data_IF_434995673858
#
_entry.id   IF_434995673858
#
_cell.length_a   1.000
_cell.length_b   1.000
_cell.length_c   1.000
_cell.angle_alpha   90.00
_cell.angle_beta   90.00
_cell.angle_gamma   90.00
#
_symmetry.space_group_name_H-M   'P 1'
#
loop_
_entity.id
_entity.type
_entity.pdbx_description
1 polymer ?
#
# COMPACT_ATOMS: atom_id res chain seq x y z
N UNK A 1 4.22 3.49 30.06
CA UNK A 1 5.41 2.96 28.91
C UNK A 1 5.79 4.19 27.94
N UNK A 2 5.38 4.66 27.07
CA UNK A 2 6.36 5.94 26.26
C UNK A 2 6.20 7.15 27.15
N UNK A 3 5.59 7.20 28.18
CA UNK A 3 5.56 8.67 29.13
C UNK A 3 6.97 8.56 29.71
N UNK A 4 7.85 7.17 30.14
CA UNK A 4 8.56 6.39 30.99
C UNK A 4 10.09 6.32 30.14
N UNK A 5 10.16 6.38 28.81
CA UNK A 5 11.04 6.18 27.77
C UNK A 5 11.40 7.61 27.31
N UNK A 6 10.85 8.85 28.23
CA UNK A 6 11.34 9.84 26.93
C UNK A 6 11.63 11.07 28.62
N UNK A 7 11.94 10.82 29.46
CA UNK A 7 12.13 11.74 30.59
C UNK A 7 13.35 12.66 30.69
N UNK A 8 13.22 13.77 29.78
CA UNK A 8 14.08 15.11 29.96
C UNK A 8 13.74 15.99 29.05
N UNK A 9 14.15 17.30 29.24
CA UNK A 9 13.18 18.74 28.91
C UNK A 9 13.42 18.32 27.37
N UNK A 10 14.07 18.31 26.51
CA UNK A 10 14.23 17.68 25.08
C UNK A 10 13.22 16.89 24.56
N UNK A 11 12.90 15.37 25.38
CA UNK A 11 12.42 14.30 25.02
C UNK A 11 10.92 14.63 25.33
N UNK A 12 10.72 15.84 26.03
CA UNK A 12 9.34 16.64 26.24
C UNK A 12 8.93 16.58 24.93
N UNK A 13 9.53 17.95 24.63
CA UNK A 13 9.17 18.09 22.88
C UNK A 13 8.87 17.13 21.75
N UNK A 14 9.57 16.41 21.72
CA UNK A 14 9.92 15.09 20.76
C UNK A 14 8.61 13.81 21.31
N UNK A 15 8.16 13.75 22.68
CA UNK A 15 7.22 13.29 22.91
C UNK A 15 5.70 13.69 22.40
N UNK A 16 6.08 15.09 22.67
CA UNK A 16 4.67 16.10 22.69
C UNK A 16 4.44 15.96 21.04
N UNK A 17 4.94 16.01 20.26
CA UNK A 17 4.91 16.14 18.50
C UNK A 17 4.56 14.60 18.11
N UNK A 18 5.20 13.51 18.65
CA UNK A 18 5.18 12.43 18.32
C UNK A 18 3.36 12.25 18.66
N UNK A 19 3.22 12.08 19.87
CA UNK A 19 1.63 11.67 20.65
C UNK A 19 0.97 12.58 19.95
N UNK A 20 1.03 14.10 19.51
CA UNK A 20 -0.02 14.82 18.98
C UNK A 20 -0.13 14.20 17.55
N UNK A 21 0.73 13.75 16.82
CA UNK A 21 0.55 13.41 15.11
C UNK A 21 -0.22 12.29 15.07
N UNK A 22 -0.03 11.43 16.15
CA UNK A 22 -0.61 10.11 16.60
C UNK A 22 -2.27 10.47 16.73
N UNK A 23 -2.31 11.33 18.12
CA UNK A 23 -3.73 11.24 18.74
C UNK A 23 -4.27 12.23 17.80
N UNK A 24 -3.57 12.87 16.32
CA UNK A 24 -4.22 13.63 15.50
C UNK A 24 -5.67 12.71 14.43
N UNK A 25 -4.42 11.63 13.82
CA UNK A 25 -4.91 10.93 13.38
C UNK A 25 -5.84 9.89 13.92
N UNK A 26 -5.85 9.42 15.08
CA UNK A 26 -7.14 8.57 15.81
C UNK A 26 -8.16 9.72 15.78
N UNK A 27 -7.86 11.24 16.64
CA UNK A 27 -9.45 11.62 16.30
C UNK A 27 -9.94 12.50 15.44
N UNK A 28 -8.87 12.47 14.26
CA UNK A 28 -9.91 12.37 12.67
C UNK A 28 -10.79 11.00 12.25
N UNK A 29 -9.70 10.09 12.60
CA UNK A 29 -10.58 8.51 12.60
C UNK A 29 -11.92 8.61 13.52
N UNK A 30 -12.00 8.84 14.40
CA UNK A 30 -13.45 9.16 15.57
C UNK A 30 -13.97 9.49 14.89
N UNK A 31 -13.46 10.94 13.84
CA UNK A 31 -14.83 11.83 13.69
C UNK A 31 -15.50 11.30 12.42
N UNK A 32 -14.59 10.44 11.69
CA UNK A 32 -15.31 9.49 10.87
C UNK A 32 -16.35 9.24 10.94
N UNK A 33 -16.04 7.68 12.20
CA UNK A 33 -16.52 7.29 12.32
C UNK A 33 -18.13 7.11 12.89
N UNK A 34 -18.30 8.77 13.68
CA UNK A 34 -19.17 9.03 14.16
C UNK A 34 -20.13 9.48 13.39
N UNK A 35 -19.48 9.83 11.72
CA UNK A 35 -20.57 10.31 10.59
C UNK A 35 -21.67 9.35 9.97
N UNK A 36 -22.51 9.96 9.69
CA UNK A 36 -23.28 8.70 8.69
C UNK A 36 -22.73 7.92 8.02
N UNK A 37 -23.64 6.55 7.82
CA UNK A 37 -22.95 6.01 6.62
C UNK A 37 -22.30 6.41 4.82
N UNK A 38 -23.02 7.48 4.98
CA UNK A 38 -22.77 8.28 3.46
C UNK A 38 -21.89 8.71 3.33
N UNK A 39 -21.35 9.88 4.59
CA UNK A 39 -20.63 10.70 4.71
C UNK A 39 -19.00 10.02 5.80
N UNK A 40 -19.17 8.69 6.26
CA UNK A 40 -18.01 8.21 7.03
C UNK A 40 -16.79 8.32 5.67
N UNK A 41 -15.76 8.08 6.04
CA UNK A 41 -14.52 8.20 5.17
C UNK A 41 -13.89 7.40 6.13
N UNK A 42 -12.68 6.51 5.68
CA UNK A 42 -11.87 5.78 6.07
C UNK A 42 -10.69 6.66 6.46
N UNK A 43 -9.93 7.00 7.72
CA UNK A 43 -8.43 7.36 7.72
C UNK A 43 -7.28 6.80 7.52
N UNK A 44 -7.34 5.73 8.88
CA UNK A 44 -6.59 5.24 9.09
C UNK A 44 -6.63 3.76 8.40
N UNK A 45 -5.41 3.72 7.44
CA UNK A 45 -5.32 2.07 7.11
C UNK A 45 -4.98 1.16 8.19
N UNK A 46 -3.91 1.68 8.60
CA UNK A 46 -3.14 0.69 9.70
C UNK A 46 -2.47 1.74 10.84
N UNK A 47 -3.04 1.10 12.44
CA UNK A 47 -2.38 2.10 13.33
C UNK A 47 -2.00 0.85 14.82
N UNK A 48 -0.43 0.57 14.60
CA UNK A 48 0.49 -0.09 15.74
C UNK A 48 0.72 0.72 16.43
N UNK A 49 0.32 2.48 16.67
CA UNK A 49 0.94 3.00 17.81
C UNK A 49 0.13 2.78 18.68
N UNK A 50 0.78 2.97 19.93
CA UNK A 50 0.27 2.92 21.46
C UNK A 50 -0.96 4.76 21.19
N UNK A 51 -1.72 4.41 21.99
CA UNK A 51 -2.78 5.81 22.06
C UNK A 51 -2.33 7.10 22.19
N UNK A 52 -2.83 7.84 21.52
CA UNK A 52 -2.08 9.04 21.32
C UNK A 52 -2.72 10.28 22.50
N UNK A 53 -2.54 11.54 21.97
CA UNK A 53 -3.28 12.39 23.49
C UNK A 53 -4.81 12.35 22.69
N UNK A 54 -5.50 12.82 24.13
CA UNK A 54 -7.19 12.86 23.96
C UNK A 54 -7.56 13.80 23.44
N UNK A 55 -7.42 13.68 22.15
CA UNK A 55 -8.09 15.18 21.21
C UNK A 55 -9.44 14.75 20.54
N UNK A 56 -10.15 15.60 20.32
CA UNK A 56 -11.39 15.54 19.76
C UNK A 56 -11.60 16.40 18.78
N UNK A 57 -12.41 16.25 17.85
CA UNK A 57 -12.71 17.07 16.71
C UNK A 57 -13.85 16.79 16.45
N UNK A 58 -14.66 17.99 16.01
CA UNK A 58 -16.03 17.79 16.10
C UNK A 58 -16.58 17.90 14.56
N UNK A 59 -15.39 18.77 13.50
CA UNK A 59 -15.61 19.35 12.08
C UNK A 59 -14.65 18.77 11.25
N UNK A 60 -14.04 18.67 10.18
CA UNK A 60 -13.22 18.27 9.19
C UNK A 60 -12.36 19.66 9.47
N UNK A 61 -13.18 20.87 9.53
CA UNK A 61 -12.20 22.24 9.55
C UNK A 61 -11.22 22.19 10.52
N UNK A 62 -11.61 21.89 11.58
CA UNK A 62 -10.85 21.86 12.94
C UNK A 62 -9.87 20.91 12.68
N UNK A 63 -10.39 19.72 12.17
CA UNK A 63 -9.14 18.44 11.69
C UNK A 63 -8.32 19.28 11.17
N UNK A 64 -8.45 20.24 10.01
CA UNK A 64 -7.37 20.96 8.70
C UNK A 64 -6.71 21.89 9.23
N UNK A 65 -7.21 22.55 10.51
CA UNK A 65 -6.24 23.89 10.98
C UNK A 65 -5.78 22.89 12.38
N UNK A 66 -5.38 22.14 12.64
CA UNK A 66 -4.51 21.20 13.86
C UNK A 66 -3.81 20.50 12.49
N UNK A 67 -4.09 19.92 11.88
CA UNK A 67 -2.83 19.46 10.65
C UNK A 67 -2.36 20.55 9.94
N UNK A 68 -2.87 21.49 9.54
CA UNK A 68 -1.65 22.91 9.26
C UNK A 68 -0.68 23.20 10.11
N UNK A 69 -1.19 22.98 11.83
CA UNK A 69 -0.33 23.49 12.60
C UNK A 69 0.64 22.72 12.85
N UNK A 70 0.41 21.23 13.03
CA UNK A 70 1.36 20.38 13.09
C UNK A 70 2.40 20.42 11.80
N UNK A 71 2.29 20.39 10.93
CA UNK A 71 2.59 20.81 9.46
C UNK A 71 3.63 21.52 10.19
N UNK A 72 3.35 23.04 9.94
CA UNK A 72 4.51 24.28 10.18
C UNK A 72 5.29 23.69 11.39
N UNK A 73 4.99 23.68 12.27
CA UNK A 73 5.65 22.66 13.88
C UNK A 73 6.97 21.78 13.10
N UNK A 74 6.54 20.61 12.79
CA UNK A 74 7.47 19.74 11.94
C UNK A 74 8.07 20.21 10.89
N UNK A 75 7.49 21.37 9.94
CA UNK A 75 8.48 22.05 8.76
C UNK A 75 9.45 23.21 9.37
N UNK A 76 8.96 24.40 10.57
CA UNK A 76 9.73 25.36 11.16
C UNK A 76 10.38 25.42 12.20
N UNK A 77 10.23 24.19 12.92
CA UNK A 77 11.22 24.43 14.38
C UNK A 77 12.07 23.77 13.90
N UNK A 78 13.37 24.55 14.14
CA UNK A 78 14.73 23.91 14.14
C UNK A 78 14.72 23.19 15.06
N UNK A 79 14.22 23.15 16.11
CA UNK A 79 14.71 22.92 18.03
C UNK A 79 13.83 21.16 17.87
N UNK A 80 13.14 21.03 16.92
CA UNK A 80 12.51 19.80 16.67
C UNK A 80 13.08 18.43 17.11
N UNK A 81 13.05 17.55 18.10
CA UNK A 81 14.01 16.47 18.24
C UNK A 81 14.06 15.08 17.53
N UNK A 82 13.18 15.75 15.82
CA UNK A 82 13.19 13.92 15.40
C UNK A 82 13.63 14.12 14.61
N UNK A 83 14.30 13.40 14.10
CA UNK A 83 15.44 12.65 12.97
C UNK A 83 15.07 13.30 11.28
N UNK A 84 16.02 14.23 10.59
CA UNK A 84 15.72 14.34 9.30
C UNK A 84 14.37 13.99 8.26
N UNK A 85 15.07 12.59 8.00
CA UNK A 85 14.09 11.53 7.32
C UNK A 85 13.07 11.15 7.87
N UNK A 86 12.81 11.14 9.30
CA UNK A 86 11.35 10.99 9.98
C UNK A 86 10.71 12.76 9.68
N UNK A 87 11.26 13.76 9.57
CA UNK A 87 10.63 14.62 9.77
C UNK A 87 10.19 14.95 8.24
N UNK A 88 10.97 14.24 7.07
CA UNK A 88 10.45 14.46 5.52
C UNK A 88 9.42 13.33 5.29
N UNK A 89 9.38 12.20 6.35
CA UNK A 89 7.85 11.70 6.27
C UNK A 89 7.02 11.77 6.55
N UNK A 90 7.11 12.40 8.01
CA UNK A 90 5.96 13.37 8.16
C UNK A 90 5.42 14.15 8.04
N UNK A 91 6.32 15.36 7.53
CA UNK A 91 5.85 16.58 6.69
C UNK A 91 4.91 15.87 5.22
N UNK A 92 5.51 14.99 4.53
CA UNK A 92 4.84 14.75 3.40
C UNK A 92 3.77 13.79 3.71
N UNK A 93 3.59 13.18 4.92
CA UNK A 93 2.46 12.25 5.73
C UNK A 93 1.10 13.84 5.50
N UNK A 94 1.51 14.69 6.55
CA UNK A 94 0.23 15.71 6.62
C UNK A 94 0.38 16.52 5.29
N UNK A 95 0.99 16.97 4.26
CA UNK A 95 0.86 17.02 3.17
C UNK A 95 -0.14 16.46 2.42
N UNK A 96 0.13 15.39 2.54
CA UNK A 96 -1.07 14.28 1.64
C UNK A 96 -2.48 14.75 2.14
N UNK A 97 -2.34 14.71 3.64
CA UNK A 97 -3.61 14.69 4.76
C UNK A 97 -4.24 16.24 4.39
N UNK A 98 -3.89 16.99 4.13
CA UNK A 98 -4.42 18.23 3.60
C UNK A 98 -4.49 18.49 2.58
N UNK A 99 -3.91 17.58 1.21
CA UNK A 99 -4.59 17.60 0.18
C UNK A 99 -6.02 16.66 0.20
N UNK A 100 -6.17 15.81 1.04
CA UNK A 100 -7.28 14.75 0.95
C UNK A 100 -8.45 15.63 1.95
N UNK A 101 -7.88 16.44 2.70
CA UNK A 101 -9.04 17.12 3.38
C UNK A 101 -9.58 17.83 2.60
N UNK A 102 -8.90 18.76 1.83
CA UNK A 102 -9.10 19.99 0.61
C UNK A 102 -10.46 18.84 -0.64
N UNK A 103 -10.14 17.81 -0.69
CA UNK A 103 -10.87 16.73 -1.60
C UNK A 103 -12.13 16.75 -1.04
N UNK A 104 -11.82 16.33 0.49
CA UNK A 104 -13.48 15.85 0.86
C UNK A 104 -14.30 17.16 1.40
N UNK A 105 -13.78 18.09 1.47
CA UNK A 105 -14.33 19.32 1.54
C UNK A 105 -15.56 19.54 0.08
N UNK A 106 -14.95 19.05 -1.09
CA UNK A 106 -15.62 19.09 -2.07
C UNK A 106 -14.78 20.27 -3.10
N UNK A 107 -13.41 20.25 -2.92
CA UNK A 107 -12.26 21.12 -3.96
C UNK A 107 -12.16 20.22 -4.93
N UNK A 108 -12.23 20.10 -5.83
CA UNK A 108 -11.75 19.64 -7.14
C UNK A 108 -10.42 20.15 -7.50
N UNK A 109 -9.29 19.46 -7.41
CA UNK A 109 -7.88 19.39 -7.16
C UNK A 109 -7.71 19.48 -8.44
N UNK A 110 -6.78 19.55 -9.44
CA UNK A 110 -6.16 19.42 -10.77
C UNK A 110 -5.26 17.36 -10.74
N UNK A 111 -5.75 16.53 -11.19
CA UNK A 111 -5.36 15.23 -11.31
C UNK A 111 -3.79 14.70 -10.53
N UNK A 112 -3.03 15.66 -11.19
CA UNK A 112 -2.01 15.05 -11.74
C UNK A 112 -1.21 16.31 -10.14
N UNK A 113 -1.52 17.07 -9.69
CA UNK A 113 -1.26 17.84 -8.53
C UNK A 113 -1.71 16.94 -6.91
N UNK A 114 -3.30 16.85 -7.34
CA UNK A 114 -3.51 15.63 -6.10
C UNK A 114 -3.28 14.42 -6.11
N UNK A 115 -2.29 13.37 -6.92
CA UNK A 115 -1.96 12.40 -7.02
C UNK A 115 -0.53 12.87 -6.98
N UNK A 116 0.19 14.31 -6.90
CA UNK A 116 1.86 14.34 -6.68
C UNK A 116 1.53 14.66 -4.76
N UNK A 117 0.37 15.27 -4.70
CA UNK A 117 0.45 15.25 -3.04
C UNK A 117 0.33 14.68 -1.80
N UNK A 118 -0.69 13.51 -2.90
CA UNK A 118 -1.12 12.60 -1.77
C UNK A 118 -0.08 10.75 -2.18
N UNK A 119 0.55 11.04 -2.82
CA UNK A 119 1.36 9.86 -3.18
C UNK A 119 2.93 9.97 -4.19
N UNK A 120 3.14 11.30 -3.98
CA UNK A 120 4.60 11.68 -4.45
C UNK A 120 4.88 11.03 -5.79
N UNK A 121 3.94 10.35 -6.41
CA UNK A 121 4.21 10.45 -8.10
C UNK A 121 3.66 11.10 -9.07
N UNK A 122 4.36 10.75 -10.08
CA UNK A 122 3.83 11.67 -11.52
C UNK A 122 2.99 10.50 -11.93
N UNK A 123 1.90 9.96 -12.54
CA UNK A 123 1.35 8.72 -13.05
C UNK A 123 1.77 9.07 -14.66
N UNK A 124 1.78 8.02 -15.11
CA UNK A 124 2.10 7.94 -16.26
C UNK A 124 1.44 6.84 -17.05
N UNK A 125 0.78 6.91 -18.40
CA UNK A 125 0.26 5.04 -18.78
C UNK A 125 1.44 4.83 -19.31
N UNK A 126 1.47 3.39 -19.13
CA UNK A 126 2.02 2.03 -19.55
C UNK A 126 2.07 1.94 -21.16
N UNK A 127 3.09 1.47 -22.09
CA UNK A 127 3.33 1.60 -23.41
C UNK A 127 2.04 0.03 -23.23
N UNK A 128 1.31 0.40 -25.02
CA UNK A 128 0.57 -1.26 -25.46
C UNK A 128 1.48 -2.08 -25.78
N UNK A 129 3.22 -1.78 -26.08
CA UNK A 129 3.93 -3.08 -25.68
C UNK A 129 4.54 -2.89 -24.34
N UNK A 130 3.80 -2.94 -23.40
CA UNK A 130 4.24 -3.52 -22.03
C UNK A 130 2.87 -4.22 -21.83
N UNK A 131 1.93 -3.76 -21.96
CA UNK A 131 0.93 -4.43 -21.86
C UNK A 131 1.00 -5.27 -22.62
N UNK A 132 1.19 -5.48 -24.02
CA UNK A 132 0.81 -6.59 -25.16
C UNK A 132 1.90 -7.36 -24.57
N UNK A 133 3.15 -7.33 -23.54
CA UNK A 133 4.03 -8.47 -23.37
C UNK A 133 3.64 -8.92 -22.05
N UNK A 134 2.81 -8.47 -21.40
CA UNK A 134 2.54 -8.96 -19.78
C UNK A 134 1.42 -9.62 -20.65
N UNK A 135 0.27 -9.46 -21.31
CA UNK A 135 -0.79 -10.46 -21.26
C UNK A 135 -0.73 -11.38 -22.16
N UNK A 136 0.98 -11.44 -23.16
CA UNK A 136 1.63 -12.58 -23.88
C UNK A 136 1.94 -13.66 -22.82
N UNK A 137 3.56 -12.65 -21.82
CA UNK A 137 3.11 -14.22 -20.42
C UNK A 137 2.14 -15.12 -19.96
N UNK A 138 0.81 -14.11 -19.85
CA UNK A 138 -0.18 -14.73 -19.34
C UNK A 138 -0.74 -15.65 -20.19
N UNK A 139 -0.99 -15.87 -21.12
CA UNK A 139 -1.67 -16.56 -21.95
C UNK A 139 -0.81 -17.53 -22.16
N UNK A 140 0.66 -17.32 -22.49
CA UNK A 140 1.71 -18.63 -22.39
C UNK A 140 1.80 -19.69 -21.41
N UNK A 141 1.24 -19.06 -20.30
CA UNK A 141 0.95 -19.34 -19.17
C UNK A 141 -0.34 -20.45 -18.57
N UNK A 142 -1.36 -20.16 -19.46
CA UNK A 142 -2.67 -20.23 -19.64
C UNK A 142 -2.78 -22.33 -20.72
N UNK A 143 -1.75 -21.32 -21.93
CA UNK A 143 -1.34 -22.79 -22.30
C UNK A 143 -0.89 -23.74 -22.14
N UNK A 144 0.03 -23.52 -20.80
CA UNK A 144 0.94 -23.94 -20.49
C UNK A 144 0.50 -25.07 -19.28
N UNK A 145 -0.88 -24.61 -18.92
CA UNK A 145 -1.87 -25.28 -18.22
C UNK A 145 -3.60 -25.91 -18.66
N UNK A 146 -3.00 -26.24 -20.11
CA UNK A 146 -3.78 -26.67 -21.24
C UNK A 146 -5.06 -26.01 -21.55
N UNK A 147 -5.11 -24.96 -21.33
CA UNK A 147 -6.10 -23.79 -21.81
C UNK A 147 -5.61 -23.18 -23.19
N UNK A 148 -6.49 -23.57 -24.42
CA UNK A 148 -6.21 -23.48 -25.27
C UNK A 148 -6.86 -22.48 -25.60
N UNK A 149 -6.43 -21.65 -27.07
CA UNK A 149 -7.44 -20.28 -28.04
C UNK A 149 -6.81 -19.30 -27.34
N UNK A 150 -7.43 -18.25 -28.01
CA UNK A 150 -6.64 -16.40 -28.22
C UNK A 150 -7.01 -16.49 -26.29
N UNK A 151 -6.16 -14.77 -25.95
CA UNK A 151 -6.45 -14.74 -24.81
C UNK A 151 -8.35 -14.87 -24.35
N UNK A 152 -8.65 -15.02 -24.72
CA UNK A 152 -10.13 -14.33 -24.08
C UNK A 152 -10.43 -15.64 -23.84
N UNK A 153 -10.48 -16.60 -24.86
CA UNK A 153 -11.17 -18.29 -25.00
C UNK A 153 -10.11 -18.64 -23.63
N UNK A 154 -8.95 -18.18 -23.58
CA UNK A 154 -8.21 -19.32 -23.17
C UNK A 154 -8.22 -18.44 -21.03
N UNK A 155 -8.51 -17.02 -20.98
CA UNK A 155 -8.92 -16.47 -19.83
C UNK A 155 -10.43 -17.55 -19.44
N UNK A 156 -11.18 -17.19 -20.61
CA UNK A 156 -12.87 -17.51 -20.04
C UNK A 156 -13.44 -18.82 -19.63
N UNK A 157 -12.47 -19.85 -19.97
CA UNK A 157 -12.47 -21.47 -19.72
C UNK A 157 -11.67 -21.64 -18.49
N UNK A 158 -10.36 -20.87 -18.11
CA UNK A 158 -9.56 -20.74 -17.07
C UNK A 158 -10.53 -20.81 -15.75
N UNK A 159 -11.40 -19.49 -16.28
CA UNK A 159 -11.96 -19.06 -14.97
C UNK A 159 -13.04 -19.75 -14.74
N UNK A 160 -13.85 -20.12 -15.67
CA UNK A 160 -15.32 -21.07 -15.54
C UNK A 160 -15.23 -22.56 -14.60
N UNK A 161 -13.70 -23.38 -15.45
CA UNK A 161 -13.44 -24.36 -14.30
C UNK A 161 -12.59 -24.61 -13.06
N UNK A 162 -12.05 -22.87 -12.66
CA UNK A 162 -11.43 -22.75 -11.56
C UNK A 162 -12.07 -22.00 -10.67
N UNK A 163 -13.26 -21.67 -10.42
CA UNK A 163 -13.51 -21.09 -9.63
C UNK A 163 -13.78 -21.57 -8.34
N UNK A 164 -13.17 -20.75 -7.19
CA UNK A 164 -13.21 -21.37 -5.55
C UNK A 164 -14.73 -21.48 -4.75
N UNK A 165 -14.11 -22.17 -3.92
CA UNK A 165 -15.45 -22.09 -2.67
C UNK A 165 -15.03 -21.54 -1.75
N UNK A 166 -15.77 -20.84 -0.87
CA UNK A 166 -15.67 -20.23 0.38
C UNK A 166 -13.96 -20.91 0.92
N UNK A 167 -14.45 -22.43 1.50
CA UNK A 167 -13.86 -23.11 2.25
C UNK A 167 -11.93 -23.14 1.85
N UNK A 168 -12.04 -23.39 0.36
CA UNK A 168 -10.82 -23.21 -0.73
C UNK A 168 -10.24 -22.03 -0.52
N UNK A 169 -10.95 -20.76 -0.51
CA UNK A 169 -10.45 -19.73 -0.27
C UNK A 169 -9.86 -19.35 1.24
N UNK A 170 -10.69 -19.31 2.41
CA UNK A 170 -9.97 -19.38 3.61
C UNK A 170 -8.82 -20.01 4.01
N UNK A 171 -8.95 -21.13 3.26
CA UNK A 171 -7.72 -22.05 3.52
C UNK A 171 -6.74 -22.39 2.94
N UNK A 172 -6.70 -21.52 1.65
CA UNK A 172 -5.65 -21.77 0.73
C UNK A 172 -4.93 -20.33 1.39
N UNK A 173 -5.78 -19.06 1.65
CA UNK A 173 -4.92 -17.75 2.21
C UNK A 173 -4.27 -18.01 3.41
N UNK A 174 -4.60 -18.62 4.15
CA UNK A 174 -4.04 -19.12 5.51
C UNK A 174 -3.15 -20.12 5.28
N UNK A 175 -3.40 -21.08 4.30
CA UNK A 175 -2.14 -22.34 4.17
C UNK A 175 -0.83 -21.18 3.43
N UNK A 176 -1.46 -20.52 2.46
CA UNK A 176 -0.39 -19.50 1.82
C UNK A 176 0.70 -18.83 2.31
N UNK A 177 -0.14 -18.15 3.74
CA UNK A 177 0.00 -17.15 4.66
C UNK A 177 1.28 -18.10 5.82
N UNK A 178 1.10 -19.47 6.06
CA UNK A 178 1.48 -19.90 7.08
C UNK A 178 3.28 -20.61 6.08
N UNK A 179 3.46 -21.28 5.14
CA UNK A 179 4.02 -21.26 3.92
C UNK A 179 4.96 -20.21 3.73
N UNK A 180 4.82 -18.91 3.65
CA UNK A 180 5.31 -18.26 3.48
C UNK A 180 6.22 -17.07 3.83
N UNK A 181 5.65 -16.66 5.01
CA UNK A 181 6.19 -16.46 6.60
C UNK A 181 7.14 -16.36 6.52
N UNK A 182 7.97 -17.50 6.89
CA UNK A 182 9.48 -18.25 7.36
C UNK A 182 9.84 -18.13 6.20
N UNK A 183 10.15 -17.66 4.94
CA UNK A 183 10.74 -17.21 3.98
C UNK A 183 10.76 -15.40 3.97
N UNK A 184 9.95 -14.49 3.97
CA UNK A 184 9.82 -13.62 4.19
C UNK A 184 10.65 -13.19 5.42
N UNK A 185 10.95 -13.79 6.49
CA UNK A 185 11.98 -13.69 7.61
C UNK A 185 13.23 -14.14 6.71
N UNK A 186 13.19 -15.36 6.32
CA UNK A 186 14.69 -15.77 6.34
C UNK A 186 15.10 -14.23 4.91
N UNK A 187 14.33 -14.16 4.01
CA UNK A 187 15.15 -12.95 3.12
C UNK A 187 15.10 -11.56 3.50
N UNK A 188 14.34 -10.95 4.80
CA UNK A 188 14.60 -9.84 4.89
C UNK A 188 15.01 -9.48 6.60
N UNK A 189 15.65 -11.32 6.64
CA UNK A 189 16.54 -11.30 8.06
C UNK A 189 15.87 -10.68 9.63
N UNK A 190 14.21 -10.76 9.71
CA UNK A 190 13.48 -9.70 10.35
C UNK A 190 12.64 -11.08 11.15
N UNK A 191 13.34 -10.86 12.47
CA UNK A 191 12.80 -11.86 13.43
C UNK A 191 11.18 -11.56 14.03
N UNK A 192 10.24 -11.36 13.60
CA UNK A 192 9.38 -10.99 14.23
C UNK A 192 7.84 -11.20 12.49
N UNK A 193 7.32 -12.74 13.89
CA UNK A 193 5.66 -13.27 12.85
C UNK A 193 4.56 -12.22 13.88
N UNK A 194 3.78 -11.69 12.69
CA UNK A 194 2.61 -11.09 12.65
C UNK A 194 1.49 -11.96 13.54
N UNK A 195 0.68 -11.87 14.84
CA UNK A 195 -0.10 -12.09 15.23
C UNK A 195 -1.24 -11.62 14.78
N UNK A 196 -2.46 -12.40 13.92
CA UNK A 196 -3.04 -12.13 12.79
C UNK A 196 -4.74 -12.96 13.60
N UNK A 197 -5.93 -12.43 12.81
CA UNK A 197 -6.68 -13.64 12.51
C UNK A 197 -7.60 -13.20 11.57
N UNK A 198 -8.12 -14.43 10.88
CA UNK A 198 -8.78 -14.10 9.41
C UNK A 198 -10.47 -14.07 9.65
N UNK A 199 -11.26 -12.98 9.15
CA UNK A 199 -12.06 -13.11 8.97
C UNK A 199 -13.25 -12.98 7.66
N UNK A 200 -13.77 -13.37 7.27
CA UNK A 200 -14.73 -13.84 6.14
C UNK A 200 -15.32 -12.05 5.80
N UNK A 201 -15.69 -11.54 4.98
CA UNK A 201 -16.58 -10.42 5.00
C UNK A 201 -17.48 -10.68 3.47
N UNK A 202 -18.37 -9.96 3.44
CA UNK A 202 -19.34 -9.58 1.95
C UNK A 202 -20.05 -8.83 1.96
N UNK A 203 -18.96 -7.96 1.16
CA UNK A 203 -19.03 -6.35 0.84
C UNK A 203 -19.21 -6.37 -0.73
N UNK A 204 -19.23 -4.81 -0.91
CA UNK A 204 -19.65 -4.46 -2.05
C UNK A 204 -18.54 -3.75 -2.59
N UNK A 205 -17.18 -4.14 -2.39
CA UNK A 205 -15.94 -3.77 -2.39
C UNK A 205 -14.56 -4.21 -3.26
N UNK A 206 -13.97 -2.70 -3.95
CA UNK A 206 -13.18 -3.51 -5.33
C UNK A 206 -11.89 -4.44 -4.38
N UNK A 207 -11.83 -4.83 -3.48
CA UNK A 207 -10.50 -5.39 -3.11
C UNK A 207 -10.67 -6.72 -2.37
N UNK A 208 -10.34 -7.95 -2.66
CA UNK A 208 -10.39 -9.73 -2.01
C UNK A 208 -10.07 -9.87 -1.02
N UNK A 209 -8.88 -9.26 -0.41
CA UNK A 209 -8.61 -8.67 0.68
C UNK A 209 -7.93 -7.65 1.44
N UNK A 210 -7.71 -7.26 2.45
CA UNK A 210 -6.91 -6.10 2.88
C UNK A 210 -6.74 -6.49 4.56
N UNK A 211 -5.83 -6.41 5.15
CA UNK A 211 -5.11 -6.09 6.46
C UNK A 211 -5.39 -4.70 7.24
N UNK A 212 -6.54 -4.81 8.53
CA UNK A 212 -6.44 -3.79 9.25
C UNK A 212 -6.20 -3.65 10.47
N UNK A 213 -5.98 -2.88 11.64
CA UNK A 213 -5.85 -3.08 12.97
C UNK A 213 -7.04 -2.93 13.66
N UNK A 214 -6.90 -3.49 15.06
CA UNK A 214 -7.97 -3.26 16.16
C UNK A 214 -7.36 -3.72 17.46
N UNK A 215 -6.93 -2.02 18.12
CA UNK A 215 -6.71 -2.33 19.11
C UNK A 215 -4.98 -3.42 19.22
N UNK A 216 -4.57 -2.72 17.80
CA UNK A 216 -3.18 -3.43 18.41
C UNK A 216 -2.80 -5.17 17.70
N UNK A 217 -4.25 -5.47 17.15
CA UNK A 217 -4.12 -6.82 16.57
C UNK A 217 -4.38 -6.64 15.29
N UNK A 218 -3.50 -7.26 14.49
CA UNK A 218 -3.76 -7.01 13.14
C UNK A 218 -5.21 -8.49 12.75
N UNK A 219 -6.12 -8.07 11.74
CA UNK A 219 -7.21 -8.35 11.10
C UNK A 219 -6.94 -8.53 9.40
N UNK A 220 -6.80 -9.64 9.04
CA UNK A 220 -7.14 -9.97 7.19
C UNK A 220 -8.71 -9.61 7.49
N UNK A 221 -9.20 -9.09 6.60
CA UNK A 221 -10.19 -9.50 5.97
C UNK A 221 -10.82 -10.00 4.83
N UNK A 222 -11.39 -11.23 4.87
CA UNK A 222 -11.40 -11.48 2.89
C UNK A 222 -12.65 -12.03 3.04
N UNK A 223 -12.80 -10.84 1.54
CA UNK A 223 -14.22 -10.76 0.86
C UNK A 223 -14.31 -11.86 -0.34
N UNK A 224 -15.54 -12.85 0.33
CA UNK A 224 -16.08 -13.75 -0.36
C UNK A 224 -16.92 -12.95 -1.75
N UNK A 225 -17.70 -12.02 -1.36
CA UNK A 225 -18.19 -11.55 -2.50
C UNK A 225 -18.16 -10.66 -3.73
N UNK A 226 -16.33 -10.56 -4.11
CA UNK A 226 -15.68 -9.66 -4.94
C UNK A 226 -16.16 -10.14 -6.34
N UNK A 227 -16.80 -9.06 -6.95
CA UNK A 227 -17.47 -9.08 -8.15
C UNK A 227 -17.00 -9.93 -9.60
N UNK A 228 -15.84 -9.83 -9.68
CA UNK A 228 -14.66 -11.01 -10.38
C UNK A 228 -14.96 -12.00 -10.36
N UNK A 229 -14.84 -12.88 -8.83
CA UNK A 229 -15.31 -13.99 -8.27
C UNK A 229 -13.66 -14.65 -7.95
N UNK A 230 -13.48 -15.63 -7.19
CA UNK A 230 -12.43 -16.31 -6.76
C UNK A 230 -11.65 -16.95 -7.64
N UNK A 231 -10.88 -17.13 -8.04
CA UNK A 231 -10.64 -17.89 -9.13
C UNK A 231 -8.69 -18.67 -8.29
N UNK A 232 -8.46 -20.37 -8.83
CA UNK A 232 -7.03 -20.67 -8.32
C UNK A 232 -6.10 -20.19 -9.01
N UNK A 233 -5.26 -20.27 -7.59
CA UNK A 233 -3.94 -19.13 -7.41
C UNK A 233 -3.89 -17.64 -6.89
N UNK A 234 -5.36 -17.63 -6.58
CA UNK A 234 -5.24 -16.13 -6.14
C UNK A 234 -5.03 -16.32 -4.41
N UNK A 235 -5.74 -17.73 -3.99
CA UNK A 235 -5.56 -17.28 -2.71
C UNK A 235 -4.10 -17.15 -2.32
N UNK A 236 -3.31 -18.41 -2.96
CA UNK A 236 -1.79 -18.35 -2.84
C UNK A 236 -1.27 -17.05 -2.69
N UNK A 237 -1.61 -16.35 -3.98
CA UNK A 237 -1.16 -15.04 -4.31
C UNK A 237 -1.48 -13.58 -3.16
N UNK A 238 -2.75 -14.05 -2.74
CA UNK A 238 -3.51 -12.96 -1.64
C UNK A 238 -2.60 -13.32 -0.58
N UNK A 239 -2.30 -14.85 0.13
CA UNK A 239 -2.02 -14.94 1.64
C UNK A 239 -0.31 -15.00 1.19
N UNK A 240 0.18 -14.33 0.33
CA UNK A 240 1.74 -13.86 0.01
C UNK A 240 1.69 -12.92 0.66
N UNK A 241 0.72 -12.14 -0.36
CA UNK A 241 0.16 -10.34 -0.78
C UNK A 241 0.18 -9.45 1.47
N UNK A 242 -1.11 -10.21 1.62
CA UNK A 242 -1.13 -9.62 2.89
C UNK A 242 -0.61 -9.93 4.25
N UNK A 243 -0.27 -11.38 4.37
CA UNK A 243 0.14 -11.74 5.58
C UNK A 243 1.75 -11.86 5.94
N UNK A 244 2.12 -12.52 5.05
CA UNK A 244 4.02 -12.48 4.37
C UNK A 244 4.82 -10.75 4.82
N UNK A 245 4.25 -10.40 3.53
CA UNK A 245 4.74 -8.94 3.67
C UNK A 245 4.05 -7.91 4.11
N UNK A 246 2.60 -7.38 4.02
CA UNK A 246 2.08 -6.39 4.97
C UNK A 246 2.33 -6.73 6.32
N UNK A 247 1.56 -7.93 6.73
CA UNK A 247 1.79 -8.16 7.96
C UNK A 247 3.26 -8.15 9.20
N UNK A 248 4.11 -8.62 8.02
CA UNK A 248 6.06 -8.67 8.84
C UNK A 248 5.91 -6.97 8.86
N UNK A 249 6.31 -6.51 8.06
CA UNK A 249 5.91 -4.73 7.64
C UNK A 249 5.74 -4.56 8.91
N UNK A 250 4.34 -4.35 9.00
CA UNK A 250 3.46 -4.04 10.46
C UNK A 250 4.27 -4.13 11.68
N UNK A 251 3.91 -5.77 11.60
CA UNK A 251 4.45 -6.47 13.13
C UNK A 251 5.88 -5.80 13.14
N UNK A 252 7.02 -5.42 12.11
CA UNK A 252 8.43 -4.88 12.07
C UNK A 252 8.20 -3.70 13.04
N UNK A 253 7.77 -2.89 11.91
CA UNK A 253 7.42 -1.25 12.70
C UNK A 253 7.04 -1.28 13.97
N UNK A 254 5.95 -2.12 14.38
CA UNK A 254 5.57 -2.07 15.38
C UNK A 254 6.54 -1.95 16.50
N UNK A 255 7.60 -3.46 16.42
CA UNK A 255 9.04 -3.42 16.99
C UNK A 255 9.68 -2.36 17.22
N UNK A 256 10.15 -1.97 15.54
CA UNK A 256 11.06 -1.21 15.74
C UNK A 256 10.48 0.20 16.58
N UNK A 257 9.32 0.45 16.65
CA UNK A 257 8.68 1.97 17.41
C UNK A 257 9.01 1.68 19.00
N UNK A 258 8.88 -0.05 19.61
CA UNK A 258 8.81 0.17 20.64
C UNK A 258 10.25 -0.33 20.97
N UNK A 259 11.43 -0.37 20.03
CA UNK A 259 12.72 -0.11 20.46
C UNK A 259 13.43 1.42 20.49
N UNK A 260 12.07 2.27 19.67
CA UNK A 260 12.68 3.57 19.56
C UNK A 260 13.56 3.63 18.51
N UNK A 261 13.31 2.84 17.63
CA UNK A 261 14.03 3.23 16.10
C UNK A 261 13.29 3.80 15.13
N UNK A 262 12.29 4.06 15.02
CA UNK A 262 11.08 4.65 14.06
C UNK A 262 10.58 5.39 15.64
N UNK A 263 9.78 6.58 15.36
CA UNK A 263 8.46 7.00 16.29
C UNK A 263 7.22 6.38 15.73
N UNK A 264 6.32 6.38 17.20
CA UNK A 264 5.28 5.91 17.20
C UNK A 264 4.19 6.69 15.85
N UNK A 265 4.41 7.97 15.35
CA UNK A 265 3.72 8.65 14.53
C UNK A 265 3.69 8.23 13.03
N UNK A 266 5.42 7.33 12.26
CA UNK A 266 5.29 7.10 11.83
C UNK A 266 4.69 5.57 11.73
N UNK A 267 4.11 4.66 12.68
CA UNK A 267 3.07 3.73 12.59
C UNK A 267 1.76 3.69 12.69
N UNK A 268 1.43 5.18 12.11
CA UNK A 268 -0.31 5.32 11.73
C UNK A 268 -0.37 5.87 10.25
N UNK A 269 -0.48 4.56 9.32
CA UNK A 269 -0.28 4.39 7.68
C UNK A 269 -2.05 5.18 7.42
N UNK A 270 -2.12 5.71 6.37
CA UNK A 270 -3.41 6.06 5.75
C UNK A 270 -3.48 6.06 4.37
N UNK A 271 -4.52 5.62 3.40
CA UNK A 271 -4.43 5.15 2.03
C UNK A 271 -4.23 6.17 1.22
N UNK A 272 -4.58 7.49 1.50
CA UNK A 272 -4.35 9.02 0.79
C UNK A 272 -2.98 9.10 0.94
N UNK A 273 -1.92 8.86 1.74
CA UNK A 273 -0.32 8.85 1.81
C UNK A 273 0.86 8.03 1.33
N UNK A 274 2.10 8.72 0.61
CA UNK A 274 2.51 8.43 -0.18
C UNK A 274 3.41 7.34 0.07
N UNK A 275 3.51 6.81 1.34
CA UNK A 275 3.99 5.19 1.71
C UNK A 275 3.34 4.63 0.80
N UNK A 276 2.01 4.49 0.27
CA UNK A 276 1.45 3.21 -0.30
C UNK A 276 2.02 3.31 -1.13
N UNK A 277 2.91 3.74 -1.80
CA UNK A 277 3.73 3.77 -3.40
C UNK A 277 4.66 2.33 -3.12
N UNK A 278 5.68 2.81 -1.80
CA UNK A 278 6.57 1.39 -0.95
C UNK A 278 5.42 0.02 -0.36
N UNK A 279 4.27 0.29 0.37
CA UNK A 279 3.85 -0.61 0.74
C UNK A 279 3.20 -1.80 -0.55
N UNK A 280 2.87 -1.08 -1.26
CA UNK A 280 1.80 -1.65 -2.13
C UNK A 280 2.48 -1.87 -3.09
N UNK A 281 3.53 -1.64 -3.54
CA UNK A 281 4.08 -1.01 -4.55
C UNK A 281 5.16 -3.00 -5.07
N UNK A 282 5.64 -2.78 -3.44
CA UNK A 282 6.73 -4.03 -2.70
C UNK A 282 6.03 -5.23 -3.11
N UNK A 283 4.83 -5.08 -2.25
CA UNK A 283 4.15 -6.72 -2.44
C UNK A 283 3.38 -7.21 -3.70
N UNK A 284 3.40 -6.33 -4.73
CA UNK A 284 2.76 -6.26 -5.86
C UNK A 284 4.13 -6.61 -6.24
N UNK A 285 5.23 -6.66 -6.53
CA UNK A 285 6.27 -6.85 -7.41
C UNK A 285 6.75 -7.93 -7.17
N UNK A 286 7.55 -8.26 -5.65
CA UNK A 286 8.50 -8.96 -5.44
C UNK A 286 8.46 -10.31 -5.65
N UNK A 287 7.10 -10.86 -5.51
CA UNK A 287 7.05 -12.08 -6.24
C UNK A 287 7.08 -11.77 -7.81
N UNK A 288 7.24 -10.87 -8.54
CA UNK A 288 7.13 -10.87 -10.22
C UNK A 288 8.94 -10.83 -10.39
N UNK A 289 9.52 -10.29 -9.38
CA UNK A 289 10.98 -10.12 -9.72
C UNK A 289 11.86 -11.24 -8.99
N UNK A 290 11.26 -11.34 -8.06
CA UNK A 290 11.78 -12.87 -7.47
C UNK A 290 11.31 -14.33 -7.24
N UNK A 291 10.46 -14.42 -8.19
CA UNK A 291 9.85 -15.82 -8.46
C UNK A 291 10.37 -17.00 -8.19
N UNK A 292 11.72 -17.13 -7.91
CA UNK A 292 12.02 -18.27 -7.55
C UNK A 292 12.39 -18.17 -5.68
N UNK A 293 12.16 -16.69 -4.75
CA UNK A 293 11.72 -16.83 -3.49
C UNK A 293 10.78 -17.55 -3.05
N UNK A 294 9.53 -17.81 -3.83
CA UNK A 294 8.53 -18.08 -3.74
C UNK A 294 7.78 -19.25 -4.55
N UNK A 295 7.74 -20.54 -3.77
CA UNK A 295 7.58 -21.83 -4.26
C UNK A 295 6.26 -21.62 -4.76
N UNK A 296 5.91 -20.70 -5.42
CA UNK A 296 4.39 -20.83 -6.05
C UNK A 296 4.17 -22.08 -6.92
N UNK A 297 2.58 -22.36 -7.28
CA UNK A 297 1.88 -23.29 -7.83
C UNK A 297 1.96 -23.13 -9.00
N UNK A 298 1.55 -23.32 -10.01
CA UNK A 298 1.36 -22.92 -11.56
C UNK A 298 0.68 -21.93 -11.68
N UNK A 299 -0.89 -22.38 -11.05
CA UNK A 299 -1.43 -21.08 -10.66
C UNK A 299 -1.39 -20.37 -10.35
N UNK A 300 -0.54 -20.37 -9.14
CA UNK A 300 -0.41 -18.97 -8.05
C UNK A 300 0.77 -18.09 -8.89
N UNK A 301 1.18 -18.49 -9.65
CA UNK A 301 2.08 -18.12 -10.62
C UNK A 301 1.57 -17.42 -11.89
N UNK A 302 0.54 -17.90 -12.10
CA UNK A 302 -0.28 -17.16 -13.47
C UNK A 302 -1.20 -15.75 -12.50
N UNK A 303 -1.29 -16.20 -11.22
CA UNK A 303 -2.26 -15.53 -10.45
C UNK A 303 -1.56 -13.72 -10.42
N UNK A 304 -0.08 -14.47 -10.40
CA UNK A 304 0.61 -13.23 -9.45
C UNK A 304 1.08 -12.17 -11.07
N UNK A 305 1.41 -12.78 -12.40
CA UNK A 305 1.16 -12.22 -13.68
C UNK A 305 -0.43 -11.63 -14.05
N UNK A 306 -1.42 -12.75 -13.75
CA UNK A 306 -2.79 -12.12 -14.38
C UNK A 306 -2.55 -10.37 -13.72
N UNK A 307 -2.50 -10.71 -11.84
CA UNK A 307 -2.81 -9.11 -11.21
C UNK A 307 -2.29 -8.28 -11.54
N UNK A 308 -0.99 -8.64 -12.03
CA UNK A 308 -0.04 -7.42 -12.24
C UNK A 308 -0.64 -7.19 -14.25
N UNK A 309 -0.62 -7.45 -15.01
CA UNK A 309 -2.02 -7.29 -16.21
C UNK A 309 -2.90 -6.24 -16.02
N UNK A 310 -4.08 -6.95 -15.36
CA UNK A 310 -4.92 -6.18 -14.74
C UNK A 310 -4.48 -4.70 -13.87
N UNK A 311 -3.23 -4.36 -12.92
CA UNK A 311 -2.69 -3.40 -12.44
C UNK A 311 -2.25 -2.80 -13.84
N UNK A 312 -1.28 -3.34 -14.70
CA UNK A 312 -1.49 -2.27 -15.95
C UNK A 312 -2.48 -1.53 -16.78
N UNK A 313 -3.08 -2.70 -17.17
CA UNK A 313 -4.71 -1.84 -18.22
C UNK A 313 -5.05 -0.87 -17.28
N UNK A 314 -5.55 -1.60 -15.64
CA UNK A 314 -6.71 -0.56 -14.86
C UNK A 314 -5.61 0.75 -14.67
N UNK A 315 -4.48 0.97 -14.67
CA UNK A 315 -3.87 2.52 -14.58
C UNK A 315 -4.09 3.43 -15.48
N UNK A 316 -3.94 2.62 -16.57
CA UNK A 316 -3.89 3.37 -17.48
C UNK A 316 -5.43 4.00 -18.23
N UNK A 317 -6.52 3.09 -17.79
CA UNK A 317 -7.95 2.95 -17.73
C UNK A 317 -8.12 4.42 -16.56
N UNK A 318 -7.30 4.18 -15.52
CA UNK A 318 -7.58 5.56 -14.38
C UNK A 318 -7.08 6.80 -14.39
N UNK A 319 -5.97 6.54 -14.99
CA UNK A 319 -5.50 7.96 -15.62
C UNK A 319 -6.25 8.71 -16.85
N UNK A 320 -6.78 7.42 -17.94
CA UNK A 320 -7.64 8.40 -18.97
C UNK A 320 -8.93 8.59 -18.15
N UNK A 321 -9.44 8.44 -17.71
CA UNK A 321 -10.49 8.46 -16.58
C UNK A 321 -10.23 10.00 -15.78
N UNK A 322 -9.59 9.68 -15.21
CA UNK A 322 -9.43 11.67 -14.60
C UNK A 322 -9.19 12.52 -14.94
N UNK A 323 -8.53 11.99 -16.47
CA UNK A 323 -8.27 13.25 -17.00
C UNK A 323 -9.25 13.62 -18.51
N UNK A 324 -10.31 12.88 -18.83
CA UNK A 324 -11.54 12.91 -19.29
C UNK A 324 -11.40 14.67 -19.36
N UNK A 325 -12.10 15.63 -19.56
CA UNK A 325 -12.72 16.74 -19.84
C UNK A 325 -14.59 16.00 -19.14
N UNK A 326 -14.66 17.10 -17.83
CA UNK A 326 -16.16 17.38 -16.98
C UNK A 326 -17.08 17.51 -18.41
N UNK A 327 -17.18 17.60 -19.55
CA UNK A 327 -17.71 17.90 -20.59
C UNK A 327 -17.73 16.83 -21.54
N UNK A 328 -16.59 15.54 -21.61
CA UNK A 328 -16.83 14.15 -22.34
C UNK A 328 -18.36 13.58 -22.32
N UNK A 329 -18.79 13.06 -23.71
CA UNK A 329 -19.43 12.27 -23.51
C UNK A 329 -19.51 11.19 -22.78
N UNK A 330 -20.83 10.17 -23.01
CA UNK A 330 -20.82 9.21 -22.52
C UNK A 330 -20.22 8.24 -23.38
N UNK A 331 -19.84 8.38 -24.55
CA UNK A 331 -19.44 7.41 -25.38
C UNK A 331 -17.49 7.47 -25.74
N UNK A 332 -17.11 8.87 -25.25
CA UNK A 332 -15.65 8.76 -24.46
C UNK A 332 -15.28 8.39 -23.12
N UNK A 333 -15.87 8.82 -22.25
CA UNK A 333 -16.28 7.34 -21.27
C UNK A 333 -16.40 5.95 -21.29
N UNK A 334 -17.41 4.77 -22.29
CA UNK A 334 -17.46 4.08 -22.69
C UNK A 334 -16.25 3.82 -23.77
N UNK A 335 -15.85 4.38 -24.27
CA UNK A 335 -14.00 4.27 -24.89
C UNK A 335 -13.53 3.44 -24.10
N UNK A 336 -13.03 4.13 -23.06
CA UNK A 336 -12.09 3.51 -22.04
C UNK A 336 -12.44 2.25 -21.25
N UNK A 337 -13.78 1.99 -21.09
CA UNK A 337 -14.32 0.94 -20.21
C UNK A 337 -14.54 -0.10 -21.28
N UNK A 338 -14.33 -0.05 -22.65
CA UNK A 338 -14.27 -0.96 -23.79
C UNK A 338 -12.79 -1.30 -24.12
N UNK A 339 -11.81 -0.38 -23.76
CA UNK A 339 -10.25 -0.50 -23.76
C UNK A 339 -9.76 -1.93 -22.83
N UNK A 340 -10.69 -1.34 -21.35
CA UNK A 340 -10.08 -2.18 -20.05
C UNK A 340 -10.65 -3.95 -20.79
N UNK A 341 -11.86 -4.42 -20.78
CA UNK A 341 -12.59 -4.88 -21.55
C UNK A 341 -12.20 -5.84 -22.40
N UNK A 342 -11.02 -5.19 -23.23
CA UNK A 342 -10.91 -5.96 -24.86
C UNK A 342 -9.44 -6.37 -24.47
N UNK A 343 -8.76 -5.69 -22.87
CA UNK A 343 -7.31 -6.05 -22.51
C UNK A 343 -8.05 -7.16 -21.37
N UNK A 344 -9.16 -7.12 -20.68
CA UNK A 344 -9.50 -7.84 -19.67
C UNK A 344 -11.14 -8.45 -19.80
N UNK A 345 -11.01 -9.55 -20.69
CA UNK A 345 -12.37 -10.11 -21.39
C UNK A 345 -13.67 -10.25 -20.41
N UNK A 346 -12.46 -10.65 -19.23
CA UNK A 346 -13.68 -11.62 -18.14
C UNK A 346 -13.84 -10.25 -17.24
N UNK A 347 -13.91 -8.92 -16.99
CA UNK A 347 -14.15 -8.11 -16.43
C UNK A 347 -15.31 -7.33 -17.19
N UNK A 348 -16.70 -7.45 -16.77
CA UNK A 348 -18.31 -7.08 -17.16
C UNK A 348 -17.68 -5.26 -17.27
N UNK A 349 -18.64 -4.98 -18.29
CA UNK A 349 -18.48 -3.79 -18.69
C UNK A 349 -19.25 -2.61 -17.27
N UNK A 350 -20.08 -3.14 -16.82
CA UNK A 350 -20.61 -2.24 -16.05
C UNK A 350 -19.75 -2.10 -14.68
N UNK A 351 -19.37 -3.14 -14.66
CA UNK A 351 -18.36 -3.15 -13.15
C UNK A 351 -17.01 -2.38 -13.83
N UNK A 352 -16.92 -2.31 -14.82
CA UNK A 352 -15.09 -1.48 -14.91
C UNK A 352 -16.26 -0.42 -14.91
N UNK A 353 -17.12 0.19 -15.77
CA UNK A 353 -17.52 1.63 -15.55
C UNK A 353 -17.79 1.83 -14.21
N UNK A 354 -18.68 1.66 -13.26
CA UNK A 354 -18.76 1.82 -12.02
C UNK A 354 -17.33 1.45 -10.81
N UNK A 355 -16.58 1.15 -11.38
CA UNK A 355 -15.11 0.97 -11.38
C UNK A 355 -14.08 2.02 -11.22
N UNK A 356 -14.41 2.95 -12.61
CA UNK A 356 -13.83 4.00 -13.25
C UNK A 356 -14.27 5.58 -12.66
N UNK A 357 -16.03 5.15 -12.65
CA UNK A 357 -16.46 6.30 -12.15
C UNK A 357 -16.30 6.99 -10.62
N UNK A 358 -15.94 5.61 -9.69
CA UNK A 358 -15.34 5.73 -8.32
C UNK A 358 -14.24 6.26 -8.06
N UNK A 359 -13.21 5.55 -9.09
CA UNK A 359 -11.82 6.13 -9.12
C UNK A 359 -11.57 7.68 -9.91
N UNK A 360 -12.89 8.27 -10.15
CA UNK A 360 -12.44 9.47 -10.59
C UNK A 360 -13.37 10.45 -9.47
N UNK A 361 -14.05 10.09 -8.46
CA UNK A 361 -14.77 10.68 -7.60
C UNK A 361 -14.85 10.50 -6.22
N UNK A 362 -14.38 9.53 -5.99
CA UNK A 362 -13.68 8.93 -4.52
C UNK A 362 -12.03 9.73 -4.04
N UNK A 363 -12.54 10.29 -3.25
CA UNK A 363 -11.13 10.78 -2.80
C UNK A 363 -9.96 10.14 -2.75
N UNK A 364 -10.03 9.03 -2.05
CA UNK A 364 -9.14 7.80 -2.09
C UNK A 364 -8.43 7.10 -3.30
N UNK A 365 -10.15 6.53 -3.69
CA UNK A 365 -9.98 6.15 -4.72
C UNK A 365 -8.95 6.68 -6.08
N UNK A 366 -9.52 7.98 -6.26
CA UNK A 366 -8.39 8.45 -7.00
C UNK A 366 -6.96 8.81 -7.04
N UNK A 367 -6.26 8.14 -6.25
CA UNK A 367 -5.25 8.42 -6.32
C UNK A 367 -4.38 7.47 -5.47
N UNK A 368 -5.34 6.13 -4.68
CA UNK A 368 -4.49 5.13 -3.67
C UNK A 368 -4.46 3.94 -4.79
N UNK A 369 -5.33 3.94 -5.29
CA UNK A 369 -5.59 2.71 -6.58
C UNK A 369 -4.22 2.70 -7.70
N UNK A 370 -3.11 3.98 -8.01
CA UNK A 370 -2.42 3.70 -8.16
C UNK A 370 -0.89 3.13 -7.82
N UNK A 371 -1.29 3.15 -6.52
CA UNK A 371 0.44 3.10 -5.86
C UNK A 371 0.55 1.54 -5.85
N UNK A 372 -0.52 0.75 -6.37
CA UNK A 372 -0.05 -0.73 -7.35
C UNK A 372 1.10 -0.78 -8.61
N UNK A 373 0.97 0.08 -8.94
CA UNK A 373 1.35 -0.13 -10.43
C UNK A 373 2.39 1.34 -10.62
N UNK A 374 2.42 2.19 -9.64
CA UNK A 374 3.37 3.00 -9.50
C UNK A 374 4.28 2.56 -9.00
N UNK A 375 4.24 2.02 -7.64
CA UNK A 375 4.69 1.26 -6.88
C UNK A 375 5.45 -0.29 -7.20
N UNK A 376 4.79 -1.11 -8.07
CA UNK A 376 5.40 -2.27 -8.65
C UNK A 376 6.68 -1.44 -10.24
N UNK A 377 6.16 -0.32 -10.51
CA UNK A 377 7.29 0.15 -11.26
C UNK A 377 8.60 0.75 -10.93
N UNK A 378 8.63 1.72 -9.46
CA UNK A 378 9.71 2.09 -8.73
C UNK A 378 10.29 0.70 -8.57
N UNK A 379 9.86 -0.42 -7.80
CA UNK A 379 10.63 -1.58 -7.36
C UNK A 379 11.26 -2.43 -8.63
N UNK A 380 10.50 -2.27 -9.20
CA UNK A 380 11.36 -3.37 -10.97
C UNK A 380 12.15 -2.00 -11.46
N UNK A 381 12.53 -1.15 -11.20
CA UNK A 381 13.44 -0.20 -11.82
C UNK A 381 14.25 -0.14 -10.98
N UNK A 382 14.20 0.04 -9.57
CA UNK A 382 15.02 -0.76 -8.32
C UNK A 382 15.72 -1.41 -8.33
N UNK A 383 15.49 -2.64 -8.86
CA UNK A 383 15.90 -4.32 -8.88
C UNK A 383 16.88 -3.75 -9.63
N UNK A 384 16.84 -3.56 -11.14
CA UNK A 384 17.53 -3.35 -11.99
C UNK A 384 18.69 -2.93 -11.88
N UNK A 385 18.21 -1.61 -11.19
CA UNK A 385 19.81 -0.53 -10.84
C UNK A 385 20.65 -0.99 -9.89
N UNK A 386 19.85 -1.87 -8.67
CA UNK A 386 20.90 -2.42 -7.75
C UNK A 386 21.10 -3.70 -7.96
N UNK A 387 20.75 -4.05 -8.76
CA UNK A 387 21.60 -5.69 -9.43
C UNK A 387 20.64 -6.72 -9.33
N UNK A 388 20.15 -7.58 -10.33
CA UNK A 388 19.09 -8.59 -10.17
C UNK A 388 20.36 -9.29 -9.09
N UNK A 389 18.61 -10.06 -7.98
CA UNK A 389 19.27 -10.75 -7.02
C UNK A 389 20.64 -10.76 -6.17
N UNK A 390 20.73 -8.83 -6.00
CA UNK A 390 21.91 -8.36 -5.13
C UNK A 390 21.48 -8.42 -3.30
N UNK A 391 22.42 -8.19 -2.96
CA UNK A 391 22.48 -8.23 -1.30
C UNK A 391 22.00 -6.59 -1.09
N UNK A 392 22.04 -5.63 -2.12
CA UNK A 392 21.69 -4.08 -2.22
C UNK A 392 20.11 -4.37 -2.04
N UNK A 393 19.73 -5.18 -3.09
CA UNK A 393 18.36 -4.89 -3.71
C UNK A 393 17.43 -5.67 -1.96
N UNK A 394 18.27 -6.63 -1.47
CA UNK A 394 17.64 -7.69 0.04
C UNK A 394 17.42 -6.03 1.09
N UNK A 395 19.10 -5.60 1.02
CA UNK A 395 18.89 -4.93 2.04
C UNK A 395 17.86 -3.43 1.91
N UNK A 396 17.79 -2.91 0.80
CA UNK A 396 16.65 -1.99 0.65
C UNK A 396 15.22 -2.66 1.23
N UNK A 397 14.41 -3.42 0.64
CA UNK A 397 13.76 -4.73 1.06
C UNK A 397 13.18 -4.54 2.55
N UNK A 398 14.74 -4.93 3.19
CA UNK A 398 15.08 -5.42 4.78
C UNK A 398 14.50 -3.60 5.14
N UNK A 399 15.16 -2.92 4.66
CA UNK A 399 15.07 -1.29 4.81
C UNK A 399 12.93 -0.43 5.19
N UNK A 400 12.68 -1.01 4.24
CA UNK A 400 11.10 -1.21 4.04
C UNK A 400 10.36 -1.55 5.12
N UNK A 401 10.81 -2.83 5.71
CA UNK A 401 10.06 -3.89 6.48
C UNK A 401 10.35 -3.33 7.94
N UNK A 402 11.46 -2.28 8.23
CA UNK A 402 11.70 -2.05 8.99
C UNK A 402 11.06 -0.62 9.52
N UNK A 403 11.30 0.36 8.90
CA UNK A 403 10.57 1.28 8.45
C UNK A 403 9.51 2.08 7.39
N UNK A 404 8.16 2.66 7.60
CA UNK A 404 7.36 2.81 5.99
C UNK A 404 8.34 3.89 5.43
N UNK A 405 8.20 4.32 4.34
CA UNK A 405 8.78 5.27 3.66
C UNK A 405 8.54 5.57 2.44
N UNK A 406 8.66 6.84 2.11
CA UNK A 406 7.96 7.02 0.38
C UNK A 406 8.82 7.33 -0.60
N UNK A 407 8.37 7.46 -1.89
CA UNK A 407 9.14 6.44 -2.82
C UNK A 407 10.61 7.63 -3.20
N UNK A 408 10.11 9.31 -2.64
CA UNK A 408 11.57 9.74 -2.35
C UNK A 408 12.83 9.25 -1.71
N UNK A 409 11.91 8.67 -0.46
CA UNK A 409 12.90 8.18 0.79
C UNK A 409 13.39 7.13 -0.34
N UNK A 410 13.30 6.17 -0.74
CA UNK A 410 13.33 4.85 -1.42
C UNK A 410 14.75 4.99 -1.85
N UNK A 411 13.90 5.86 -3.19
CA UNK A 411 15.23 6.57 -4.08
C UNK A 411 16.12 6.85 -3.88
N UNK A 412 16.40 7.65 -2.83
CA UNK A 412 17.74 8.38 -2.09
C UNK A 412 18.13 6.91 -1.25
N UNK A 413 17.51 6.06 -0.75
CA UNK A 413 17.97 5.15 -0.41
C UNK A 413 18.78 4.19 -0.79
N UNK A 414 18.56 3.78 -2.03
CA UNK A 414 19.00 2.72 -3.16
C UNK A 414 19.94 3.86 -3.64
N UNK A 415 19.78 4.53 -4.14
CA UNK A 415 21.09 5.49 -4.18
C UNK A 415 22.65 5.53 -3.28
N UNK A 416 22.33 5.75 -2.21
CA UNK A 416 23.23 6.06 -1.20
C UNK A 416 23.77 4.19 -0.74
N UNK A 417 22.78 3.38 -1.03
CA UNK A 417 23.43 1.65 -1.33
C UNK A 417 24.32 1.68 -2.33
N UNK A 418 23.81 2.18 -3.58
CA UNK A 418 24.62 2.03 -4.43
C UNK A 418 26.23 2.70 -5.01
N UNK A 419 26.13 3.57 -4.12
CA UNK A 419 27.51 4.34 -3.98
C UNK A 419 27.98 3.91 -2.75
N UNK A 420 28.10 3.08 -1.83
CA UNK A 420 28.30 2.56 -0.68
C UNK A 420 28.63 3.59 0.38
N UNK A 421 27.47 4.15 0.59
CA UNK A 421 27.57 5.20 1.54
C UNK A 421 27.19 4.46 2.35
N UNK A 422 26.21 3.43 2.62
CA UNK A 422 25.73 3.06 3.81
C UNK A 422 26.40 1.28 3.68
N UNK A 423 27.58 0.99 4.70
CA UNK A 423 27.95 -0.16 4.66
C UNK A 423 27.30 -1.12 5.91
N UNK A 424 27.51 -1.81 5.53
CA UNK A 424 27.13 -3.33 6.50
C UNK A 424 27.74 -2.84 8.05
N UNK A 425 26.64 -2.99 8.96
CA UNK A 425 27.49 -2.51 10.23
C UNK A 425 26.80 -0.74 10.66
N UNK A 426 26.53 0.00 9.58
CA UNK A 426 26.15 1.80 9.63
C UNK A 426 25.04 1.62 9.16
N UNK A 427 24.50 1.08 8.89
CA UNK A 427 23.02 0.64 8.79
C UNK A 427 22.17 2.09 9.83
N UNK A 428 21.25 2.63 9.52
CA UNK A 428 20.45 3.62 10.05
C UNK A 428 20.02 3.64 11.79
N UNK A 429 19.96 2.54 11.76
CA UNK A 429 19.53 1.59 13.06
C UNK A 429 21.03 1.68 14.29
N UNK A 430 22.52 1.62 13.73
CA UNK A 430 23.26 2.17 14.53
C UNK A 430 23.98 3.45 14.74
N UNK A 431 23.21 4.32 13.53
CA UNK A 431 23.91 5.90 14.18
C UNK A 431 22.35 6.32 14.65
N UNK A 432 21.30 5.67 14.91
CA UNK A 432 20.49 6.44 16.02
C UNK A 432 20.94 5.72 17.37
N UNK A 433 21.80 6.24 18.26
CA UNK A 433 21.97 5.54 19.06
C UNK A 433 20.42 5.17 20.04
N UNK A 434 20.09 4.15 20.33
CA UNK A 434 18.68 3.66 20.73
C UNK A 434 18.67 5.49 21.56
N UNK A 435 17.47 5.90 21.76
CA UNK A 435 17.14 6.55 22.77
C UNK A 435 16.62 5.43 24.14
N UNK A 436 17.59 5.09 24.28
CA UNK A 436 17.73 4.49 25.26
C UNK A 436 17.18 2.91 25.90
N UNK A 437 17.66 2.27 25.14
CA UNK A 437 17.60 0.99 26.34
C UNK A 437 17.88 1.08 27.71
N UNK A 438 16.91 1.90 28.33
CA UNK A 438 16.53 1.82 29.87
C UNK A 438 15.60 1.61 30.26
N UNK A 439 15.03 0.70 30.52
CA UNK A 439 14.20 -0.42 31.56
C UNK A 439 14.39 -1.38 31.40
#
# INVERSE_FOLDING_TARGET
MAREIYNGPEKRDYCDIVLQTVGFYVAWNNLEESQGPKERKEVIDLNVAPLGLGIVFETRNQVRGYAEQLQRRIKYDPHLPVPKEEREYLEAHLRASLAYLTALNGYKQDFHHYVHETQQVYPREFSEGEIGEAQSQVLQMLHGLDYKGDFANAIGHFREENGLSESQILGGVISAAEKFLPIIREYTGIDVDPTYRVIPVNINAPWRAWLKTERGEIILEINLSHPEGWVRGQEERIGLHEVPIHGTQIASWRQSSEAGIISPASCVTTLHTPEQISIEGLATSLPLIQPELFPLTPFGKLSVKLDYLERLVLHNAHIRANLLSPLATRRERDEIVEYVVNHLPYMKFRDVRDRLERRSKDAVDRAYELSYSEGARLHIELFEQLGRNSELFRRLVREEFLRPMTADQIRKFASQLREGKIREGNDISSTITPLATGL
#
